data_IF_292568731906
#
_entry.id   IF_292568731906
#
_cell.length_a   1.000
_cell.length_b   1.000
_cell.length_c   1.000
_cell.angle_alpha   90.00
_cell.angle_beta   90.00
_cell.angle_gamma   90.00
#
_symmetry.space_group_name_H-M   'P 1'
#
loop_
_entity.id
_entity.type
_entity.pdbx_description
1 polymer ?
#
# COMPACT_ATOMS: atom_id res chain seq x y z
N UNK A 1 5.92 26.40 13.66
CA UNK A 1 5.68 25.33 14.65
C UNK A 1 5.81 24.26 14.07
N UNK A 2 7.13 23.45 14.98
CA UNK A 2 7.02 21.55 14.90
C UNK A 2 6.39 21.33 16.03
N UNK A 3 5.46 20.51 15.78
CA UNK A 3 4.75 19.29 16.62
C UNK A 3 5.25 18.30 16.56
N UNK A 4 6.07 17.20 17.33
CA UNK A 4 5.89 16.04 17.59
C UNK A 4 4.44 15.34 18.55
N UNK A 5 3.97 14.69 17.80
CA UNK A 5 2.69 14.16 18.56
C UNK A 5 2.83 12.48 19.51
N UNK A 6 3.83 11.99 18.92
CA UNK A 6 3.98 10.83 19.75
C UNK A 6 2.86 9.29 18.57
N UNK A 7 3.06 8.36 19.63
CA UNK A 7 1.62 7.24 19.09
C UNK A 7 0.76 8.25 19.54
N UNK A 8 -0.74 7.68 18.48
CA UNK A 8 -1.99 8.26 18.49
C UNK A 8 -2.68 7.13 18.16
N UNK A 9 -3.74 7.82 18.85
CA UNK A 9 -5.02 6.84 18.59
C UNK A 9 -6.13 7.23 17.69
N UNK A 10 -6.01 8.69 17.58
CA UNK A 10 -7.54 9.74 16.58
C UNK A 10 -6.37 10.01 15.33
N UNK A 11 -5.86 8.98 14.86
CA UNK A 11 -4.85 8.94 13.75
C UNK A 11 -5.73 9.51 12.48
N UNK A 12 -7.61 8.74 12.56
CA UNK A 12 -8.63 9.64 11.27
C UNK A 12 -8.74 10.99 11.36
N UNK A 13 -8.36 11.95 13.09
CA UNK A 13 -9.07 13.07 13.07
C UNK A 13 -7.83 13.96 12.68
N UNK A 14 -6.62 13.76 12.91
CA UNK A 14 -5.33 14.73 12.16
C UNK A 14 -5.44 14.34 11.40
N UNK A 15 -5.64 12.84 10.58
CA UNK A 15 -5.05 13.10 8.70
C UNK A 15 -6.36 13.75 8.21
N UNK A 16 -7.86 13.77 8.83
CA UNK A 16 -8.22 14.82 8.17
C UNK A 16 -8.11 16.07 8.37
N UNK A 17 -7.68 17.11 9.77
CA UNK A 17 -7.08 18.03 9.92
C UNK A 17 -6.08 18.43 8.88
N UNK A 18 -5.43 17.77 8.22
CA UNK A 18 -4.36 17.97 7.46
C UNK A 18 -4.54 17.97 6.40
N UNK A 19 -3.41 19.14 5.36
CA UNK A 19 -4.03 19.48 3.81
C UNK A 19 -3.38 18.58 3.45
N UNK A 20 -2.00 18.12 4.01
CA UNK A 20 -1.44 17.04 2.75
C UNK A 20 -0.69 16.01 3.85
N UNK A 21 -0.26 14.96 3.45
CA UNK A 21 0.26 13.82 3.77
C UNK A 21 0.90 13.18 2.58
N UNK A 22 2.24 13.13 3.99
CA UNK A 22 3.55 12.37 3.35
C UNK A 22 4.12 11.38 3.68
N UNK A 23 4.28 10.26 3.19
CA UNK A 23 5.17 9.09 3.12
C UNK A 23 6.13 9.45 2.46
N UNK A 24 7.19 9.67 3.70
CA UNK A 24 8.97 9.78 3.28
C UNK A 24 9.91 8.55 3.35
N UNK A 25 9.53 7.50 3.16
CA UNK A 25 10.33 6.09 3.89
C UNK A 25 11.53 6.42 2.74
N UNK A 26 12.47 6.03 3.32
CA UNK A 26 14.14 5.98 2.77
C UNK A 26 14.36 4.16 2.80
N UNK A 27 13.12 3.50 2.95
CA UNK A 27 13.57 2.47 2.43
C UNK A 27 12.31 1.85 1.98
N UNK A 28 12.66 0.77 1.01
CA UNK A 28 11.46 0.10 -0.30
C UNK A 28 10.55 -0.09 1.25
N UNK A 29 9.11 0.31 1.36
CA UNK A 29 8.07 0.17 1.51
C UNK A 29 7.21 -0.83 0.56
N UNK A 30 6.90 -2.08 0.81
CA UNK A 30 6.23 -2.87 -0.36
C UNK A 30 4.98 -2.62 -0.07
N UNK A 31 4.39 -1.83 0.82
CA UNK A 31 2.69 -1.42 0.22
C UNK A 31 2.29 -0.59 2.04
N UNK A 32 2.50 0.50 1.78
CA UNK A 32 2.18 1.70 3.14
C UNK A 32 1.02 1.53 3.11
N UNK A 33 0.26 1.35 3.99
CA UNK A 33 -1.27 1.31 4.26
C UNK A 33 -1.59 2.67 4.45
N UNK A 34 -1.02 3.65 5.63
CA UNK A 34 -0.89 5.29 5.04
C UNK A 34 -1.13 5.80 3.41
N UNK A 35 -1.16 5.70 2.69
CA UNK A 35 -1.17 6.10 1.27
C UNK A 35 -2.56 5.44 1.07
N UNK A 36 -3.12 4.18 0.99
CA UNK A 36 -4.37 4.22 0.99
C UNK A 36 -5.50 4.51 1.99
N UNK A 37 -4.86 4.64 3.15
CA UNK A 37 -5.78 5.29 3.95
C UNK A 37 -6.17 7.01 3.68
N UNK A 38 -4.82 7.74 3.26
CA UNK A 38 -4.75 9.01 3.46
C UNK A 38 -5.84 9.45 2.29
N UNK A 39 -5.47 8.08 0.95
CA UNK A 39 -6.22 8.43 -0.45
C UNK A 39 -7.86 7.92 -0.13
N UNK A 40 -8.49 7.22 0.87
CA UNK A 40 -9.78 6.50 1.76
C UNK A 40 -10.34 8.34 1.98
N UNK A 41 -9.65 9.02 2.77
CA UNK A 41 -9.99 10.62 3.01
C UNK A 41 -10.01 11.72 2.09
N UNK A 42 -9.34 10.84 1.15
CA UNK A 42 -9.59 12.29 0.07
C UNK A 42 -8.06 13.46 0.03
N UNK A 43 -7.40 12.93 0.80
CA UNK A 43 -6.15 13.59 1.47
C UNK A 43 -4.88 13.34 -0.10
N UNK A 44 -4.90 14.86 -0.03
CA UNK A 44 -3.62 14.46 -1.23
C UNK A 44 -2.33 14.13 -0.28
N UNK A 45 -1.56 12.94 -1.06
CA UNK A 45 -0.65 12.11 -0.66
C UNK A 45 0.82 12.73 -1.78
N UNK A 46 1.64 12.90 -0.71
CA UNK A 46 2.61 13.51 -1.24
C UNK A 46 4.24 12.03 -0.90
N UNK A 47 4.30 11.04 -1.99
CA UNK A 47 4.92 9.70 -1.30
C UNK A 47 6.45 9.83 -1.98
N UNK A 48 7.47 8.77 -1.86
CA UNK A 48 8.77 8.14 -2.05
C UNK A 48 8.19 7.31 -3.16
N UNK A 49 8.71 7.27 -4.66
CA UNK A 49 8.63 6.57 -5.62
C UNK A 49 9.52 5.68 -5.73
N UNK A 50 8.84 4.59 -4.28
CA UNK A 50 9.58 3.49 -4.14
C UNK A 50 9.21 2.54 -3.40
N UNK A 51 9.52 0.84 -3.64
CA UNK A 51 8.87 0.02 -2.99
C UNK A 51 7.50 -0.34 -3.72
N UNK A 52 6.22 -0.64 -3.62
CA UNK A 52 4.87 -0.71 -3.31
C UNK A 52 3.93 0.85 -4.10
N UNK A 53 4.49 1.98 -3.32
CA UNK A 53 4.20 3.18 -4.00
C UNK A 53 3.70 3.37 -5.03
N UNK A 54 4.50 3.29 -6.03
CA UNK A 54 4.06 3.47 -7.52
C UNK A 54 3.24 2.94 -8.02
N UNK A 55 2.86 1.54 -7.46
CA UNK A 55 1.54 0.90 -7.52
C UNK A 55 0.22 1.54 -7.04
N UNK A 56 0.35 1.72 -6.08
CA UNK A 56 -0.86 2.57 -4.94
C UNK A 56 -0.97 4.09 -5.77
N UNK A 57 -0.05 4.80 -6.48
CA UNK A 57 -0.24 6.14 -6.63
C UNK A 57 0.18 6.42 -8.19
N UNK A 58 -0.70 6.89 -9.04
CA UNK A 58 -0.53 7.53 -10.12
C UNK A 58 -0.01 9.11 -10.18
N UNK A 59 0.80 9.38 -10.18
CA UNK A 59 2.00 10.67 -10.53
C UNK A 59 0.81 11.79 -10.72
N UNK A 60 0.50 12.94 -10.76
CA UNK A 60 0.04 13.72 -11.07
C UNK A 60 -1.43 13.50 -11.23
N UNK A 61 -1.98 11.95 -11.10
CA UNK A 61 -3.19 12.17 -11.19
C UNK A 61 -4.10 11.97 -10.42
N UNK A 62 -3.92 11.13 -9.02
CA UNK A 62 -4.21 10.69 -7.40
C UNK A 62 -3.04 11.00 -6.25
N UNK A 63 -2.17 11.54 -6.71
CA UNK A 63 -0.75 11.98 -5.74
C UNK A 63 0.47 12.62 -6.36
N UNK A 64 1.16 12.56 -5.71
CA UNK A 64 2.60 13.42 -6.63
C UNK A 64 3.93 12.34 -5.98
N UNK A 65 4.67 12.07 -7.05
CA UNK A 65 5.41 11.28 -6.19
C UNK A 65 6.89 11.66 -6.31
N UNK A 66 7.91 11.75 -5.80
CA UNK A 66 10.00 12.15 -5.65
C UNK A 66 10.38 11.30 -5.37
N UNK A 67 11.55 11.01 -5.91
CA UNK A 67 12.56 10.27 -5.40
C UNK A 67 12.87 10.06 -4.72
N UNK A 68 13.37 8.95 -3.98
CA UNK A 68 13.64 8.54 -2.67
C UNK A 68 15.02 9.40 -1.97
N UNK A 69 15.07 9.93 -0.72
CA UNK A 69 15.91 11.22 -0.56
C UNK A 69 15.91 12.42 -1.00
N UNK A 70 15.01 12.91 -2.34
CA UNK A 70 15.15 14.44 -2.60
C UNK A 70 14.12 14.96 -1.51
N UNK A 71 14.50 15.97 -0.88
CA UNK A 71 13.54 16.69 0.03
C UNK A 71 13.14 17.73 -0.95
N UNK A 72 14.27 18.36 -2.05
CA UNK A 72 13.86 19.43 -2.56
C UNK A 72 13.03 19.19 -3.53
N UNK A 73 12.18 17.77 -4.33
CA UNK A 73 11.27 17.82 -5.14
C UNK A 73 10.02 17.34 -3.89
N UNK A 74 10.28 16.96 -2.80
CA UNK A 74 9.19 16.15 -1.94
C UNK A 74 8.66 17.77 -1.77
N UNK A 75 9.45 19.24 -1.57
CA UNK A 75 8.92 20.89 -0.66
C UNK A 75 8.64 21.39 -1.50
N UNK A 76 9.00 20.91 -2.92
CA UNK A 76 8.34 21.27 -4.43
C UNK A 76 6.35 21.14 -4.18
N UNK A 77 6.66 19.50 -4.55
CA UNK A 77 5.29 18.97 -4.58
C UNK A 77 4.16 19.41 -3.49
N UNK A 78 4.61 19.58 -2.24
CA UNK A 78 3.98 19.77 -1.01
C UNK A 78 3.89 21.34 -1.13
N UNK A 79 4.52 22.31 -1.61
CA UNK A 79 4.60 23.82 -1.99
C UNK A 79 3.34 23.81 -3.13
N UNK A 80 3.59 23.17 -4.31
CA UNK A 80 2.34 22.91 -4.85
C UNK A 80 1.01 23.13 -4.63
N UNK A 81 0.85 21.98 -3.72
CA UNK A 81 -0.53 21.72 -3.45
C UNK A 81 -0.79 22.58 -2.64
N UNK A 82 -0.25 23.22 -1.56
CA UNK A 82 -0.83 24.26 -0.36
C UNK A 82 -0.74 25.38 -1.36
N UNK A 83 -0.26 26.04 -2.21
CA UNK A 83 -0.55 26.87 -3.34
C UNK A 83 -1.69 26.64 -3.91
N UNK A 84 -2.20 25.87 -4.70
CA UNK A 84 -3.38 25.58 -5.27
C UNK A 84 -4.20 24.88 -4.94
N UNK A 85 -5.60 25.21 -4.14
CA UNK A 85 -6.86 24.76 -3.68
C UNK A 85 -7.58 23.63 -4.57
N UNK A 86 -7.32 24.43 -6.19
CA UNK A 86 -7.66 23.61 -6.85
C UNK A 86 -6.80 22.16 -7.44
N UNK A 87 -5.94 22.23 -7.34
CA UNK A 87 -5.03 21.12 -7.78
C UNK A 87 -5.60 20.13 -5.94
N UNK A 88 -5.47 20.64 -5.28
CA UNK A 88 -5.46 20.25 -3.78
C UNK A 88 -6.78 18.94 -3.77
N UNK A 89 -8.05 19.33 -4.52
CA UNK A 89 -9.28 19.13 -5.04
C UNK A 89 -9.31 17.82 -5.75
N UNK A 90 -8.72 18.54 -6.83
CA UNK A 90 -8.72 17.42 -8.09
C UNK A 90 -7.68 16.47 -7.44
N UNK A 91 -6.63 16.50 -6.90
CA UNK A 91 -6.25 14.89 -6.62
C UNK A 91 -6.69 14.82 -5.33
N UNK A 92 -7.28 15.25 -4.45
CA UNK A 92 -7.86 14.54 -3.30
C UNK A 92 -9.18 13.70 -4.51
N UNK A 93 -10.17 14.07 -4.88
CA UNK A 93 -11.02 13.70 -5.34
C UNK A 93 -10.63 12.02 -6.40
N UNK A 94 -10.12 12.28 -6.92
CA UNK A 94 -9.02 11.49 -8.14
C UNK A 94 -8.70 10.23 -7.23
N UNK A 95 -7.94 10.68 -6.06
CA UNK A 95 -7.22 9.49 -4.92
C UNK A 95 -8.72 8.44 -4.52
N UNK A 96 -9.47 9.33 -3.98
CA UNK A 96 -10.69 8.50 -3.44
C UNK A 96 -11.24 7.58 -4.52
N UNK A 97 -11.59 8.20 -5.89
CA UNK A 97 -12.21 7.44 -7.11
C UNK A 97 -10.64 6.30 -7.06
N UNK A 98 -10.15 6.18 -7.66
CA UNK A 98 -9.00 5.50 -7.75
C UNK A 98 -8.92 4.43 -6.44
N UNK A 99 -8.94 4.45 -5.61
CA UNK A 99 -8.78 3.90 -4.77
C UNK A 99 -10.34 2.88 -4.78
N UNK A 100 -10.90 3.14 -5.02
CA UNK A 100 -12.53 2.54 -4.92
C UNK A 100 -12.48 1.72 -5.80
N UNK A 101 -11.79 1.78 -7.11
CA UNK A 101 -11.86 1.10 -8.13
C UNK A 101 -10.64 0.31 -8.40
N UNK A 102 -9.26 0.66 -7.34
CA UNK A 102 -8.18 -0.33 -7.67
C UNK A 102 -7.94 -1.40 -6.25
N UNK A 103 -8.78 -0.83 -5.16
CA UNK A 103 -8.81 -1.29 -3.76
C UNK A 103 -9.81 -1.74 -3.43
N UNK A 104 -10.26 -2.53 -3.91
CA UNK A 104 -11.82 -2.70 -3.62
C UNK A 104 -11.61 -3.54 -2.44
N UNK A 105 -11.79 -3.88 -1.31
CA UNK A 105 -11.96 -5.01 -0.31
C UNK A 105 -12.30 -5.94 -0.14
N UNK A 106 -13.85 -5.72 -1.29
CA UNK A 106 -14.89 -6.72 -1.39
C UNK A 106 -14.58 -7.47 -2.46
N UNK A 107 -14.07 -7.37 -3.31
CA UNK A 107 -13.79 -7.90 -4.81
C UNK A 107 -12.52 -8.39 -4.30
N UNK A 108 -11.61 -7.76 -3.74
CA UNK A 108 -10.23 -8.64 -3.14
C UNK A 108 -10.59 -10.43 -2.03
N UNK A 109 -11.68 -9.89 -1.43
CA UNK A 109 -12.11 -10.90 -0.76
C UNK A 109 -12.90 -12.11 -1.44
N UNK A 110 -13.69 -11.64 -2.27
CA UNK A 110 -14.90 -12.54 -3.10
C UNK A 110 -13.35 -13.73 -4.19
N UNK A 111 -12.47 -12.80 -4.81
CA UNK A 111 -11.85 -13.48 -5.55
C UNK A 111 -10.60 -13.89 -4.56
N UNK A 112 -10.18 -13.72 -3.56
CA UNK A 112 -9.51 -14.64 -2.38
C UNK A 112 -10.34 -16.01 -2.18
N UNK A 113 -11.38 -15.70 -1.73
CA UNK A 113 -12.37 -16.90 -1.56
C UNK A 113 -12.39 -18.01 -2.68
N UNK A 114 -12.61 -16.94 -3.82
CA UNK A 114 -12.64 -18.58 -5.00
C UNK A 114 -11.81 -18.76 -4.83
N UNK A 115 -10.67 -18.48 -4.64
CA UNK A 115 -9.44 -19.44 -4.91
C UNK A 115 -9.30 -20.33 -4.06
N UNK A 116 -9.54 -20.02 -3.13
CA UNK A 116 -9.94 -21.09 -1.60
C UNK A 116 -10.75 -22.55 -2.08
N UNK A 117 -11.82 -21.84 -2.18
CA UNK A 117 -12.82 -22.85 -2.68
C UNK A 117 -12.37 -24.17 -3.53
N UNK A 118 -11.81 -23.44 -4.89
CA UNK A 118 -10.84 -23.89 -6.10
C UNK A 118 -9.84 -24.70 -5.69
N UNK A 119 -9.23 -24.50 -4.96
CA UNK A 119 -7.93 -25.55 -4.37
C UNK A 119 -8.78 -26.38 -3.29
N UNK A 120 -9.63 -26.11 -2.15
CA UNK A 120 -10.43 -27.10 -1.82
C UNK A 120 -11.18 -27.94 -2.18
N UNK A 121 -11.88 -27.66 -3.64
CA UNK A 121 -12.94 -28.68 -4.22
C UNK A 121 -11.90 -29.35 -5.25
N UNK A 122 -10.71 -29.37 -5.01
CA UNK A 122 -10.02 -30.21 -5.06
C UNK A 122 -9.81 -30.31 -6.55
N UNK A 123 -9.04 -30.08 -7.77
CA UNK A 123 -8.52 -30.73 -9.00
C UNK A 123 -7.58 -31.61 -8.52
N UNK A 124 -8.56 -32.50 -8.56
CA UNK A 124 -7.67 -34.17 -7.64
C UNK A 124 -7.02 -34.78 -8.97
N UNK A 125 -7.33 -34.49 -10.04
CA UNK A 125 -6.99 -35.12 -11.52
C UNK A 125 -5.59 -34.75 -11.97
N UNK A 126 -5.11 -33.30 -11.61
CA UNK A 126 -4.08 -32.94 -12.85
C UNK A 126 -2.72 -32.90 -11.89
N UNK A 127 -2.32 -32.93 -10.64
CA UNK A 127 -1.02 -32.84 -9.99
C UNK A 127 -0.47 -34.03 -9.55
N UNK A 128 -1.12 -35.58 -9.63
CA UNK A 128 -0.85 -36.69 -9.63
C UNK A 128 0.23 -37.42 -10.29
N UNK A 129 0.54 -36.43 -11.48
CA UNK A 129 1.14 -37.20 -12.95
C UNK A 129 2.96 -36.31 -13.03
N UNK A 130 3.52 -36.70 -12.30
CA UNK A 130 5.21 -36.19 -12.15
C UNK A 130 5.61 -35.56 -11.10
N UNK A 131 5.96 -36.16 -10.29
CA UNK A 131 7.17 -35.87 -9.49
C UNK A 131 8.25 -36.44 -10.13
N UNK A 132 9.44 -35.76 -10.18
CA UNK A 132 10.50 -36.19 -10.51
C UNK A 132 11.23 -37.17 -9.71
N UNK A 133 11.68 -38.63 -10.16
CA UNK A 133 11.99 -39.28 -9.33
C UNK A 133 13.82 -39.19 -8.66
N UNK A 134 13.50 -38.70 -8.05
CA UNK A 134 14.64 -37.81 -6.90
C UNK A 134 14.28 -36.91 -5.64
N UNK A 135 13.50 -36.53 -5.23
CA UNK A 135 13.32 -36.01 -3.98
C UNK A 135 12.81 -36.83 -2.85
N UNK A 136 13.44 -37.40 -2.04
CA UNK A 136 13.01 -37.62 -0.41
C UNK A 136 11.92 -37.07 -0.06
N UNK A 137 11.04 -37.88 0.73
CA UNK A 137 9.96 -37.41 1.21
C UNK A 137 10.64 -36.13 2.57
N UNK A 138 10.08 -34.74 2.37
CA UNK A 138 10.26 -33.59 3.28
C UNK A 138 9.13 -34.20 4.14
N UNK A 139 8.99 -34.53 5.45
CA UNK A 139 8.02 -34.21 6.87
C UNK A 139 7.64 -33.27 6.71
N UNK A 140 6.21 -33.36 7.05
CA UNK A 140 5.82 -31.58 6.94
C UNK A 140 5.76 -30.90 8.48
N UNK A 141 5.96 -31.94 9.38
CA UNK A 141 6.05 -31.67 10.59
C UNK A 141 6.90 -30.85 11.21
N UNK A 142 8.04 -30.30 10.27
CA UNK A 142 9.51 -29.96 11.22
C UNK A 142 9.47 -28.16 10.46
N UNK A 143 8.09 -27.67 9.86
CA UNK A 143 8.14 -26.24 9.36
C UNK A 143 6.77 -25.49 10.86
N UNK A 144 7.98 -25.90 11.73
CA UNK A 144 7.18 -24.98 13.19
C UNK A 144 8.35 -23.81 13.41
N UNK A 145 7.33 -22.45 13.13
CA UNK A 145 7.93 -21.11 13.81
C UNK A 145 9.45 -20.99 14.44
N UNK A 146 10.14 -20.98 13.84
CA UNK A 146 11.19 -20.19 14.35
C UNK A 146 12.43 -19.57 12.79
N UNK A 147 11.18 -18.06 12.70
CA UNK A 147 12.24 -16.79 11.93
C UNK A 147 11.71 -15.65 12.46
N UNK A 148 10.96 -15.42 13.32
CA UNK A 148 10.66 -14.17 13.73
C UNK A 148 11.37 -13.99 15.32
N UNK A 149 12.85 -13.84 15.04
CA UNK A 149 13.35 -13.33 15.95
C UNK A 149 15.33 -12.71 16.16
N UNK A 150 15.20 -12.14 14.93
CA UNK A 150 16.44 -11.61 14.33
C UNK A 150 16.20 -10.92 13.07
N UNK A 151 15.23 -9.83 12.85
CA UNK A 151 16.23 -8.67 12.12
C UNK A 151 15.14 -7.15 12.89
#
# INVERSE_FOLDING_TARGET
MLRFTGERSDIPQLMAASDVIVQCSTYDDPFPGVVLEAMAMGKVVVATKAGGVPKQIRHGEDGLLFRMGDAAELAQHVNEVLADPALKQKLGHAAVKNLACRFNFEKFMNEFRRLYETLAAGDSQQHRRSAPAGLGRLDLAAVTVERIANQ
#
